data_IF_266983791593
#
_entry.id   IF_266983791593
#
_cell.length_a   1.000
_cell.length_b   1.000
_cell.length_c   1.000
_cell.angle_alpha   90.00
_cell.angle_beta   90.00
_cell.angle_gamma   90.00
#
_symmetry.space_group_name_H-M   'P 1'
#
loop_
_entity.id
_entity.type
_entity.pdbx_description
1 polymer ?
#
# COMPACT_ATOMS: atom_id res chain seq x y z
N UNK A 1 70.57 35.07 -15.35
CA UNK A 1 70.70 35.17 -16.44
C UNK A 1 69.32 33.89 -16.94
N UNK A 2 68.00 34.33 -17.81
CA UNK A 2 67.49 35.67 -18.82
C UNK A 2 66.28 35.11 -19.44
N UNK A 3 65.33 35.75 -19.64
CA UNK A 3 64.25 36.14 -20.28
C UNK A 3 63.74 35.04 -21.64
N UNK A 4 62.88 34.60 -21.94
CA UNK A 4 62.02 34.79 -22.66
C UNK A 4 60.59 33.51 -22.96
N UNK A 5 59.37 33.27 -23.29
CA UNK A 5 58.38 34.63 -23.29
C UNK A 5 57.40 33.91 -24.25
N UNK A 6 56.30 33.95 -23.77
CA UNK A 6 54.98 34.58 -25.24
C UNK A 6 54.49 33.16 -26.29
N UNK A 7 53.53 32.83 -26.24
CA UNK A 7 52.21 33.70 -26.38
C UNK A 7 50.41 32.79 -26.22
N UNK A 8 49.75 33.26 -26.26
CA UNK A 8 48.46 32.57 -26.11
C UNK A 8 47.68 32.36 -27.65
N UNK A 9 47.05 31.60 -27.68
CA UNK A 9 45.68 31.92 -28.63
C UNK A 9 44.40 31.84 -28.23
N UNK A 10 43.36 32.24 -28.21
CA UNK A 10 41.62 32.46 -27.11
C UNK A 10 40.72 31.38 -28.34
N UNK A 11 40.27 30.61 -28.08
CA UNK A 11 39.57 30.38 -28.86
C UNK A 11 37.87 30.53 -28.19
N UNK A 12 37.45 31.44 -28.08
CA UNK A 12 35.86 32.01 -27.03
C UNK A 12 34.63 31.26 -27.92
N UNK A 13 34.21 29.91 -27.18
CA UNK A 13 32.90 29.49 -27.84
C UNK A 13 31.93 29.91 -26.35
N UNK A 14 31.25 30.78 -26.74
CA UNK A 14 30.06 31.25 -25.79
C UNK A 14 29.04 29.63 -25.05
N UNK A 15 29.07 29.67 -23.84
CA UNK A 15 27.97 28.75 -22.97
C UNK A 15 26.53 29.33 -23.60
N UNK A 16 25.76 28.68 -24.45
CA UNK A 16 24.59 29.14 -24.23
C UNK A 16 24.28 28.62 -22.85
N UNK A 17 23.62 29.79 -22.33
CA UNK A 17 22.65 29.72 -21.14
C UNK A 17 21.23 29.33 -21.56
N UNK A 18 21.26 27.89 -21.55
CA UNK A 18 19.67 27.48 -21.48
C UNK A 18 19.28 28.05 -19.63
N UNK A 19 18.25 29.19 -19.54
CA UNK A 19 17.79 29.38 -18.62
C UNK A 19 16.99 27.89 -18.14
N UNK A 20 17.71 27.15 -16.97
CA UNK A 20 16.60 25.89 -15.80
C UNK A 20 15.62 26.96 -15.32
N UNK A 21 14.35 27.14 -15.97
CA UNK A 21 13.63 27.15 -15.54
C UNK A 21 13.23 25.78 -14.31
N UNK A 22 13.49 26.11 -13.07
CA UNK A 22 13.12 25.72 -12.33
C UNK A 22 10.92 26.00 -11.81
N UNK A 23 10.95 24.63 -12.92
CA UNK A 23 10.14 24.33 -12.73
C UNK A 23 9.50 23.86 -10.94
N UNK A 24 9.05 25.49 -10.24
CA UNK A 24 8.53 25.11 -8.74
C UNK A 24 7.88 23.91 -8.18
N UNK A 25 7.93 22.68 -8.14
CA UNK A 25 7.32 21.44 -8.18
C UNK A 25 5.84 22.37 -6.88
N UNK A 26 4.58 22.00 -7.14
CA UNK A 26 3.04 22.57 -6.41
C UNK A 26 4.00 21.43 -5.05
N UNK A 27 3.69 21.32 -3.90
CA UNK A 27 3.69 20.91 -2.92
C UNK A 27 2.67 19.54 -2.83
N UNK A 28 3.06 18.39 -2.66
CA UNK A 28 2.14 17.52 -2.86
C UNK A 28 0.95 17.90 -1.71
N UNK A 29 -0.09 18.10 -2.92
CA UNK A 29 -1.47 18.99 -2.52
C UNK A 29 -2.54 17.75 -1.21
N UNK A 30 -2.70 18.47 0.01
CA UNK A 30 -3.51 17.74 0.70
C UNK A 30 -5.06 17.58 -0.33
N UNK A 31 -5.32 16.26 -0.02
CA UNK A 31 -6.60 15.71 -0.51
C UNK A 31 -7.78 16.96 -0.62
N UNK A 32 -8.58 16.97 -1.50
CA UNK A 32 -9.36 18.19 -1.52
C UNK A 32 -10.73 17.54 -1.68
N UNK A 33 -11.57 17.64 -0.97
CA UNK A 33 -13.06 17.42 -1.42
C UNK A 33 -13.48 17.70 -2.51
N UNK A 34 -14.13 16.14 -3.10
CA UNK A 34 -15.15 16.75 -4.76
C UNK A 34 -16.32 15.80 -4.87
N UNK A 35 -17.31 16.11 -4.95
CA UNK A 35 -18.31 15.72 -5.00
C UNK A 35 -18.53 14.74 -6.24
N UNK A 36 -18.29 13.44 -6.13
CA UNK A 36 -17.99 12.61 -7.20
C UNK A 36 -18.98 11.36 -7.43
N UNK A 37 -19.73 11.02 -8.41
CA UNK A 37 -20.33 10.06 -8.87
C UNK A 37 -19.96 8.73 -8.82
N UNK A 38 -19.76 8.57 -7.12
CA UNK A 38 -19.27 7.08 -7.33
C UNK A 38 -20.23 6.30 -7.30
N UNK A 39 -20.23 5.31 -7.72
CA UNK A 39 -21.03 3.77 -7.64
C UNK A 39 -21.12 2.91 -6.62
N UNK A 40 -20.62 3.17 -5.79
CA UNK A 40 -20.38 2.47 -4.08
C UNK A 40 -21.13 2.39 -3.27
N UNK A 41 -20.97 1.72 -2.11
CA UNK A 41 -21.58 1.94 -1.28
C UNK A 41 -21.40 3.42 -0.07
N UNK A 42 -20.21 3.98 -0.66
CA UNK A 42 -19.98 5.35 0.19
C UNK A 42 -20.16 6.15 -0.43
N UNK A 43 -21.27 6.39 -1.44
CA UNK A 43 -22.37 7.10 -1.94
C UNK A 43 -23.77 7.61 -0.85
N UNK A 44 -23.40 7.65 0.33
CA UNK A 44 -24.16 8.49 1.52
C UNK A 44 -24.11 10.03 1.63
N UNK A 45 -25.76 10.34 1.78
CA UNK A 45 -25.87 12.13 2.28
C UNK A 45 -24.79 12.32 3.46
N UNK A 46 -23.83 13.09 3.13
CA UNK A 46 -22.88 13.54 4.01
C UNK A 46 -21.99 13.28 3.86
N UNK A 47 -21.43 11.80 3.63
CA UNK A 47 -19.94 11.61 3.13
C UNK A 47 -19.11 12.86 2.31
N UNK A 48 -18.22 12.75 2.35
CA UNK A 48 -16.74 13.42 1.40
C UNK A 48 -16.22 12.41 0.76
N UNK A 49 -16.13 12.23 -0.63
CA UNK A 49 -15.71 11.69 -1.39
C UNK A 49 -14.29 12.93 -1.61
N UNK A 50 -13.02 12.81 -1.17
CA UNK A 50 -12.27 13.17 -1.18
C UNK A 50 -11.08 12.20 -2.46
N UNK A 51 -11.42 12.91 -3.67
CA UNK A 51 -10.97 12.83 -4.90
C UNK A 51 -9.41 14.05 -4.91
N UNK A 52 -8.17 13.19 -5.27
CA UNK A 52 -7.45 13.94 -5.86
C UNK A 52 -7.53 13.63 -6.83
N UNK A 53 -7.65 15.02 -7.70
CA UNK A 53 -7.78 14.69 -9.14
C UNK A 53 -6.42 14.07 -10.19
N UNK A 54 -5.10 14.44 -9.22
CA UNK A 54 -4.34 14.53 -9.92
C UNK A 54 -3.86 13.00 -8.85
N UNK A 55 -4.45 12.21 -7.73
CA UNK A 55 -4.31 10.95 -7.41
C UNK A 55 -4.28 9.98 -8.27
N UNK A 56 -2.88 9.28 -9.05
CA UNK A 56 -3.13 8.65 -9.62
C UNK A 56 -3.16 8.90 -11.29
N UNK A 57 -2.74 10.35 -11.35
CA UNK A 57 -2.64 10.83 -12.63
C UNK A 57 -1.00 10.72 -12.66
N UNK A 58 -0.24 10.37 -11.84
CA UNK A 58 1.21 10.25 -11.44
C UNK A 58 1.61 8.92 -11.90
N UNK A 59 2.39 8.45 -12.61
CA UNK A 59 2.59 6.98 -12.79
C UNK A 59 3.90 6.65 -12.29
N UNK A 60 4.11 7.49 -10.74
CA UNK A 60 4.76 7.36 -9.97
C UNK A 60 4.65 6.55 -8.80
N UNK A 61 5.14 5.08 -8.93
CA UNK A 61 4.86 4.59 -7.39
C UNK A 61 5.71 5.37 -6.74
N UNK A 62 5.09 6.00 -5.71
CA UNK A 62 5.62 6.59 -4.72
C UNK A 62 5.77 5.72 -3.22
N UNK A 63 6.69 5.65 -2.79
CA UNK A 63 6.90 4.80 -1.56
C UNK A 63 7.52 5.61 -0.81
N UNK A 64 7.28 5.91 0.90
CA UNK A 64 7.22 6.41 1.65
C UNK A 64 8.09 5.52 2.68
N UNK A 65 9.39 6.23 3.20
CA UNK A 65 9.87 5.35 4.43
C UNK A 65 9.13 5.27 5.93
N UNK A 66 9.06 4.78 6.67
CA UNK A 66 8.46 4.66 8.21
C UNK A 66 9.00 6.13 8.50
N UNK A 67 9.29 6.89 8.89
CA UNK A 67 9.30 8.09 9.19
C UNK A 67 8.81 8.92 8.42
N UNK A 68 8.52 9.29 7.07
CA UNK A 68 7.46 10.01 7.02
C UNK A 68 6.61 9.66 6.55
N UNK A 69 5.64 8.32 6.57
CA UNK A 69 4.57 7.85 7.06
C UNK A 69 4.13 7.72 8.72
N UNK A 70 5.10 8.33 9.48
CA UNK A 70 5.06 8.50 11.08
C UNK A 70 4.88 9.71 10.87
N UNK A 71 5.22 10.93 10.43
CA UNK A 71 5.11 12.23 9.75
C UNK A 71 3.14 12.39 9.73
N UNK A 72 2.94 12.03 8.25
CA UNK A 72 1.77 11.79 7.86
C UNK A 72 0.87 11.13 8.94
N UNK A 73 0.89 10.59 9.53
CA UNK A 73 0.15 9.93 10.81
C UNK A 73 -0.28 10.69 11.83
N UNK A 74 0.60 11.61 12.32
CA UNK A 74 0.51 12.52 13.33
C UNK A 74 -0.03 13.95 12.90
N UNK A 75 -0.35 13.74 11.24
CA UNK A 75 -1.26 15.12 11.02
C UNK A 75 0.25 15.88 10.27
N UNK A 76 1.37 15.92 10.74
CA UNK A 76 2.28 16.53 10.22
C UNK A 76 2.57 16.95 8.66
N UNK A 77 3.63 18.06 8.15
CA UNK A 77 3.79 18.02 6.76
C UNK A 77 4.62 16.86 6.54
N UNK A 78 4.68 15.86 5.02
CA UNK A 78 5.18 15.66 4.50
C UNK A 78 6.48 15.88 3.81
N UNK A 79 7.65 16.09 3.79
CA UNK A 79 8.38 16.69 2.67
C UNK A 79 8.76 16.24 1.19
N UNK A 80 7.56 16.35 0.59
CA UNK A 80 7.51 16.19 -0.59
C UNK A 80 8.72 16.08 -1.65
N UNK A 81 9.56 16.71 -1.18
CA UNK A 81 11.07 16.88 -1.95
C UNK A 81 11.77 15.50 -1.81
N UNK A 82 11.75 15.09 -0.29
CA UNK A 82 12.44 13.89 0.04
C UNK A 82 11.48 12.88 -0.34
N UNK A 83 10.22 12.74 -0.67
CA UNK A 83 9.48 11.69 -1.13
C UNK A 83 9.81 11.33 -2.66
N UNK A 84 10.19 12.60 -3.31
CA UNK A 84 10.68 12.62 -4.67
C UNK A 84 11.64 11.76 -5.53
N UNK A 85 12.72 11.77 -4.50
CA UNK A 85 13.43 10.67 -3.88
C UNK A 85 13.90 9.76 -3.55
N UNK A 86 12.54 8.73 -3.45
CA UNK A 86 12.94 7.42 -3.23
C UNK A 86 11.95 6.97 -4.33
N UNK A 87 12.80 6.15 -5.52
CA UNK A 87 12.74 5.38 -6.44
C UNK A 87 11.71 4.18 -5.72
N UNK A 88 11.10 3.56 -6.62
CA UNK A 88 10.04 2.20 -6.81
C UNK A 88 11.24 1.68 -5.56
N UNK A 89 11.33 0.17 -5.35
CA UNK A 89 11.72 -0.67 -4.67
C UNK A 89 11.97 -1.66 -5.49
N UNK A 90 10.97 -1.57 -6.88
CA UNK A 90 11.02 -3.08 -7.57
C UNK A 90 11.38 -2.35 -8.91
N UNK A 91 12.02 -3.67 -9.90
CA UNK A 91 12.23 -3.24 -11.48
C UNK A 91 11.31 -4.35 -11.89
N UNK A 92 10.86 -4.36 -13.22
CA UNK A 92 10.06 -4.81 -14.15
C UNK A 92 11.44 -5.65 -14.63
N UNK A 93 11.72 -6.82 -15.09
CA UNK A 93 12.36 -7.64 -15.71
C UNK A 93 11.69 -8.39 -16.66
N UNK A 94 11.22 -8.57 -17.71
CA UNK A 94 10.54 -9.09 -19.12
C UNK A 94 12.07 -10.22 -19.37
N UNK A 95 10.77 -11.31 -19.24
CA UNK A 95 11.76 -12.83 -19.61
C UNK A 95 10.88 -13.43 -20.87
N UNK A 96 11.21 -14.19 -21.83
CA UNK A 96 10.65 -14.97 -23.09
C UNK A 96 11.02 -16.01 -22.65
N UNK A 97 10.44 -17.25 -22.89
CA UNK A 97 10.62 -18.60 -22.88
C UNK A 97 9.43 -19.50 -23.84
N UNK A 98 10.63 -20.93 -24.43
CA UNK A 98 10.32 -21.39 -25.00
C UNK A 98 9.69 -22.98 -24.50
N UNK A 99 8.86 -23.71 -25.04
CA UNK A 99 8.74 -25.17 -24.70
C UNK A 99 9.35 -25.76 -26.37
N UNK A 100 9.82 -27.20 -25.59
CA UNK A 100 11.14 -28.05 -26.45
C UNK A 100 10.40 -29.30 -26.82
N UNK A 101 10.36 -29.71 -28.02
CA UNK A 101 10.55 -31.11 -28.57
C UNK A 101 11.41 -31.55 -29.09
N UNK A 102 12.18 -32.09 -28.31
CA UNK A 102 14.07 -32.49 -28.62
C UNK A 102 14.58 -31.34 -29.01
N UNK A 103 14.66 -30.65 -30.04
CA UNK A 103 16.44 -29.96 -30.44
C UNK A 103 14.85 -28.76 -31.05
N UNK A 104 14.08 -28.74 -31.25
CA UNK A 104 13.11 -27.80 -32.15
C UNK A 104 12.32 -27.50 -30.99
N UNK A 105 11.81 -25.73 -31.63
CA UNK A 105 10.59 -25.12 -30.16
C UNK A 105 9.21 -25.86 -30.94
N UNK A 106 8.37 -26.02 -29.57
CA UNK A 106 7.00 -26.59 -30.06
C UNK A 106 6.14 -25.72 -30.54
N UNK A 107 5.26 -25.88 -31.41
CA UNK A 107 4.79 -25.10 -32.29
C UNK A 107 3.62 -24.67 -31.25
N UNK A 108 3.47 -23.18 -31.23
CA UNK A 108 2.71 -22.39 -29.81
C UNK A 108 2.98 -22.19 -28.65
N UNK A 109 4.20 -22.22 -28.29
CA UNK A 109 4.75 -22.61 -26.99
C UNK A 109 6.26 -21.30 -26.87
N UNK A 110 5.74 -20.16 -27.24
CA UNK A 110 6.09 -19.05 -26.98
C UNK A 110 5.73 -18.07 -25.51
N UNK A 111 6.05 -17.84 -24.69
CA UNK A 111 5.62 -17.15 -23.53
C UNK A 111 6.45 -15.84 -23.40
N UNK A 112 5.89 -15.15 -22.45
CA UNK A 112 6.72 -13.60 -21.95
C UNK A 112 5.74 -13.48 -20.92
N UNK A 113 6.57 -12.90 -19.68
CA UNK A 113 6.25 -12.64 -18.11
C UNK A 113 6.94 -11.50 -17.96
N UNK A 114 6.51 -10.66 -17.37
CA UNK A 114 7.25 -9.51 -16.81
C UNK A 114 7.53 -9.75 -15.08
N UNK A 115 8.42 -10.02 -14.48
CA UNK A 115 8.82 -10.03 -13.38
C UNK A 115 9.47 -9.10 -12.66
N UNK A 116 8.72 -9.23 -11.22
CA UNK A 116 9.10 -8.05 -10.55
C UNK A 116 10.24 -8.29 -9.53
N UNK A 117 11.93 -7.65 -10.00
CA UNK A 117 12.93 -7.95 -8.95
C UNK A 117 13.07 -6.53 -8.02
N UNK A 118 13.34 -7.47 -6.86
CA UNK A 118 13.62 -6.21 -5.98
C UNK A 118 15.22 -5.71 -6.48
N UNK A 119 15.18 -4.04 -5.77
CA UNK A 119 16.43 -3.64 -6.05
C UNK A 119 17.49 -4.14 -4.97
N UNK A 120 19.06 -4.16 -5.48
CA UNK A 120 20.13 -5.12 -4.41
C UNK A 120 20.90 -3.68 -4.88
N UNK A 121 21.56 -3.13 -4.15
CA UNK A 121 22.57 -2.07 -4.13
C UNK A 121 23.51 -2.09 -2.80
N UNK A 122 24.50 -1.80 -2.86
CA UNK A 122 26.02 -2.13 -2.15
C UNK A 122 25.05 -1.14 -0.51
N UNK A 123 24.15 -0.29 -0.72
CA UNK A 123 24.07 0.46 0.59
C UNK A 123 22.39 -0.12 0.65
N UNK A 124 21.50 -0.48 -0.04
CA UNK A 124 20.17 -0.85 0.16
C UNK A 124 19.77 -2.34 -0.15
N UNK A 125 19.20 -3.32 0.37
CA UNK A 125 18.55 -4.03 0.87
C UNK A 125 16.71 -4.39 0.88
N UNK A 126 16.08 -4.78 -0.44
CA UNK A 126 14.37 -4.75 0.06
C UNK A 126 14.00 -5.72 0.37
N UNK A 127 13.23 -6.14 1.35
CA UNK A 127 12.17 -7.65 1.14
C UNK A 127 10.93 -7.13 1.72
N UNK A 128 10.69 -8.14 1.07
CA UNK A 128 8.89 -7.98 1.38
C UNK A 128 8.69 -8.39 3.39
N UNK A 129 8.11 -7.43 3.97
CA UNK A 129 7.51 -7.63 5.42
C UNK A 129 6.41 -8.29 5.85
N UNK A 130 6.07 -9.64 6.29
CA UNK A 130 5.01 -10.33 6.90
C UNK A 130 4.87 -9.90 8.39
N UNK A 131 3.66 -9.74 8.65
CA UNK A 131 3.72 -9.50 10.31
C UNK A 131 2.85 -10.82 11.02
N UNK A 132 2.84 -11.56 11.04
CA UNK A 132 1.97 -13.02 11.29
C UNK A 132 2.01 -13.27 13.12
N UNK A 133 0.75 -12.41 13.50
CA UNK A 133 0.25 -13.38 14.64
C UNK A 133 -0.07 -14.55 14.71
N UNK A 134 0.31 -15.64 15.80
CA UNK A 134 -0.25 -16.88 15.87
C UNK A 134 -0.86 -17.21 17.24
N UNK A 135 -1.91 -18.15 17.04
CA UNK A 135 -2.91 -18.20 18.21
C UNK A 135 -2.23 -18.72 19.42
N UNK A 136 -2.59 -18.33 20.15
CA UNK A 136 -2.01 -19.13 21.86
C UNK A 136 -1.53 -20.48 21.34
N UNK A 137 -0.20 -20.87 21.66
CA UNK A 137 0.17 -22.30 21.82
C UNK A 137 0.77 -23.05 20.78
N UNK A 138 0.57 -22.05 19.47
CA UNK A 138 1.08 -22.09 18.02
C UNK A 138 2.51 -22.00 18.29
N UNK A 139 3.30 -22.32 16.97
CA UNK A 139 4.98 -22.31 17.12
C UNK A 139 4.93 -21.81 15.74
N UNK A 140 5.48 -20.86 15.04
CA UNK A 140 5.79 -20.55 14.04
C UNK A 140 6.86 -22.06 13.50
N UNK A 141 6.22 -22.37 12.06
CA UNK A 141 6.98 -23.37 11.43
C UNK A 141 8.27 -23.18 10.85
N UNK A 142 9.17 -23.80 11.00
CA UNK A 142 10.82 -23.89 10.89
C UNK A 142 10.93 -23.43 9.53
N UNK A 143 11.31 -22.27 9.48
CA UNK A 143 12.06 -20.98 8.32
C UNK A 143 12.94 -22.19 7.27
N UNK A 144 12.50 -21.78 6.30
CA UNK A 144 12.83 -22.78 4.97
C UNK A 144 12.68 -22.00 3.95
N UNK A 145 13.22 -21.96 2.35
CA UNK A 145 12.78 -21.34 1.65
C UNK A 145 11.61 -21.62 0.93
N UNK A 146 10.49 -20.51 0.72
CA UNK A 146 9.07 -21.07 0.27
C UNK A 146 9.18 -20.74 -1.00
N UNK A 147 8.22 -21.25 -1.88
CA UNK A 147 7.22 -20.36 -3.27
C UNK A 147 6.25 -19.22 -2.78
N UNK A 148 7.23 -17.93 -3.49
CA UNK A 148 6.35 -17.28 -3.46
C UNK A 148 6.37 -16.49 -5.12
N UNK A 149 4.68 -16.41 -5.16
CA UNK A 149 4.81 -15.81 -6.77
C UNK A 149 4.66 -16.76 -7.31
N UNK A 150 4.20 -16.71 -8.80
CA UNK A 150 4.55 -17.75 -9.92
C UNK A 150 5.54 -18.79 -10.56
N UNK A 151 5.03 -19.26 -11.41
CA UNK A 151 6.69 -19.64 -12.45
C UNK A 151 7.68 -20.50 -10.91
N UNK A 152 7.12 -20.88 -10.08
CA UNK A 152 8.21 -22.06 -8.86
C UNK A 152 9.44 -21.11 -8.51
N UNK A 153 9.05 -19.72 -8.25
CA UNK A 153 9.96 -18.63 -7.56
C UNK A 153 10.17 -18.77 -6.29
N UNK A 154 11.51 -19.59 -5.96
CA UNK A 154 11.29 -19.70 -4.40
C UNK A 154 11.92 -17.82 -3.32
N UNK A 155 11.56 -17.86 -2.51
CA UNK A 155 11.99 -16.75 -1.37
C UNK A 155 12.85 -17.51 -0.30
N UNK A 156 13.61 -16.79 0.18
CA UNK A 156 14.45 -17.18 1.39
C UNK A 156 13.58 -16.66 2.50
N UNK A 157 13.31 -17.14 3.83
CA UNK A 157 12.35 -16.29 4.71
C UNK A 157 13.56 -16.39 6.15
N UNK A 158 13.35 -15.13 6.39
CA UNK A 158 14.05 -14.78 8.00
C UNK A 158 13.00 -14.23 8.66
N UNK A 159 13.20 -14.50 9.85
CA UNK A 159 12.62 -14.31 11.79
C UNK A 159 13.38 -12.86 11.06
N UNK A 160 12.78 -11.87 11.43
CA UNK A 160 13.51 -10.68 12.08
C UNK A 160 13.37 -11.22 13.48
N UNK A 161 14.74 -10.93 14.31
CA UNK A 161 14.90 -11.23 15.85
C UNK A 161 15.00 -9.66 16.19
N UNK A 162 15.13 -8.88 15.88
CA UNK A 162 15.05 -7.35 16.24
C UNK A 162 13.83 -6.57 15.75
N UNK A 163 13.56 -6.47 17.06
CA UNK A 163 11.97 -6.06 17.49
C UNK A 163 12.41 -4.10 16.36
N UNK A 164 13.12 -3.71 16.55
CA UNK A 164 13.43 -2.14 16.44
C UNK A 164 13.40 -2.30 15.08
N UNK A 165 13.69 -3.19 14.23
CA UNK A 165 13.89 -3.06 12.54
C UNK A 165 12.28 -3.32 11.75
N UNK A 166 11.80 -3.81 12.53
CA UNK A 166 9.93 -4.11 11.78
C UNK A 166 8.76 -3.67 12.83
N UNK A 167 9.20 -2.66 13.70
CA UNK A 167 7.98 -1.63 14.51
C UNK A 167 7.45 -0.70 13.34
N UNK A 168 6.14 -1.06 12.86
CA UNK A 168 5.23 -0.20 12.50
C UNK A 168 5.38 1.36 12.56
N UNK A 169 4.91 2.13 11.49
CA UNK A 169 4.97 3.67 12.03
C UNK A 169 4.14 4.12 13.30
N UNK A 170 4.58 4.91 14.46
CA UNK A 170 4.05 4.97 15.43
C UNK A 170 2.38 5.49 15.25
N UNK A 171 1.44 5.70 16.02
CA UNK A 171 0.40 6.48 15.85
C UNK A 171 0.90 7.30 16.91
N UNK A 172 0.15 8.66 16.12
CA UNK A 172 -0.28 9.80 17.44
C UNK A 172 -0.61 9.28 18.72
N UNK A 173 -0.39 9.65 19.96
CA UNK A 173 -1.25 9.82 21.34
C UNK A 173 -2.28 10.65 21.43
N UNK A 174 -2.72 11.31 20.33
CA UNK A 174 -3.86 12.35 20.45
C UNK A 174 -4.97 11.83 19.66
N UNK A 175 -6.30 12.47 19.54
CA UNK A 175 -7.44 12.29 18.44
C UNK A 175 -8.20 13.57 18.65
N UNK A 176 -7.69 14.76 18.36
CA UNK A 176 -8.70 15.77 18.76
C UNK A 176 -10.01 15.83 17.80
N UNK A 177 -11.17 16.46 18.70
CA UNK A 177 -12.42 16.49 18.39
C UNK A 177 -13.01 14.78 18.20
N UNK A 178 -12.21 13.73 18.55
CA UNK A 178 -12.33 12.32 17.82
C UNK A 178 -12.18 11.91 16.45
N UNK A 179 -11.09 12.95 15.88
CA UNK A 179 -10.91 12.41 14.80
C UNK A 179 -9.77 11.57 14.42
N UNK A 180 -10.11 10.60 13.49
CA UNK A 180 -8.96 9.48 13.10
C UNK A 180 -8.93 9.32 12.17
N UNK A 181 -7.70 9.42 11.28
CA UNK A 181 -7.59 8.63 10.08
C UNK A 181 -7.08 7.40 9.82
N UNK A 182 -7.49 6.76 8.99
CA UNK A 182 -7.72 5.50 8.65
C UNK A 182 -6.55 5.32 7.23
N UNK A 183 -5.10 4.36 7.53
CA UNK A 183 -4.79 4.71 6.26
C UNK A 183 -4.51 2.99 5.86
N UNK A 184 -4.96 2.28 4.98
CA UNK A 184 -4.87 1.09 4.50
C UNK A 184 -3.48 0.58 3.94
N UNK A 185 -2.33 0.10 4.47
CA UNK A 185 -1.62 -0.71 4.38
C UNK A 185 -1.29 -1.51 3.29
N UNK A 186 -2.24 -2.19 3.73
CA UNK A 186 -2.59 -3.92 2.75
C UNK A 186 -4.14 -3.61 1.71
N UNK A 187 -4.30 -4.18 0.75
CA UNK A 187 -5.79 -4.25 0.29
C UNK A 187 -6.59 -4.32 0.87
N UNK A 188 -7.93 -3.93 1.04
CA UNK A 188 -9.30 -4.43 2.27
C UNK A 188 -10.61 -5.16 1.18
N UNK A 189 -10.75 -5.81 1.29
CA UNK A 189 -11.96 -6.63 1.00
C UNK A 189 -13.21 -6.84 2.10
N UNK A 190 -13.81 -6.00 2.22
CA UNK A 190 -15.10 -6.03 3.09
C UNK A 190 -16.01 -6.67 2.44
N UNK A 191 -17.07 -7.44 2.96
CA UNK A 191 -18.67 -7.64 2.56
C UNK A 191 -19.69 -7.15 3.45
N UNK A 192 -20.64 -7.37 2.63
CA UNK A 192 -21.79 -6.65 3.58
C UNK A 192 -23.45 -7.73 2.91
N UNK A 193 -23.81 -7.84 3.48
CA UNK A 193 -25.59 -8.66 3.36
C UNK A 193 -26.22 -7.79 2.70
N UNK A 194 -26.46 -8.10 1.20
CA UNK A 194 -27.67 -7.15 0.43
C UNK A 194 -29.10 -7.53 1.74
N UNK A 195 -30.04 -6.76 0.78
CA UNK A 195 -31.22 -6.93 1.49
C UNK A 195 -31.79 -8.24 1.15
N UNK A 196 -31.49 -9.17 0.14
CA UNK A 196 -31.95 -10.14 -0.58
C UNK A 196 -31.47 -11.49 0.27
N UNK A 197 -30.52 -11.15 1.10
CA UNK A 197 -29.32 -11.94 2.28
C UNK A 197 -28.23 -12.16 1.36
N UNK A 198 -28.09 -11.81 0.19
CA UNK A 198 -26.77 -12.24 -0.86
C UNK A 198 -25.60 -11.45 -0.15
N UNK A 199 -24.37 -11.94 -0.10
CA UNK A 199 -23.04 -11.08 0.44
C UNK A 199 -22.50 -10.38 -0.87
N UNK A 200 -22.16 -9.28 -0.83
CA UNK A 200 -21.20 -8.38 -1.68
C UNK A 200 -20.32 -7.49 -0.77
N UNK A 201 -19.30 -7.33 -1.87
CA UNK A 201 -18.30 -6.58 -1.57
C UNK A 201 -18.31 -5.27 -1.44
N UNK A 202 -17.35 -4.70 -0.22
CA UNK A 202 -17.94 -3.73 0.32
C UNK A 202 -16.80 -2.55 0.43
N UNK A 203 -17.13 -1.29 0.13
CA UNK A 203 -16.30 -0.29 0.16
C UNK A 203 -15.88 0.53 1.42
N UNK A 204 -17.72 0.93 2.42
CA UNK A 204 -17.33 1.04 3.80
C UNK A 204 -17.16 -0.60 4.79
N UNK A 205 -16.30 0.22 5.79
CA UNK A 205 -15.70 -0.53 6.41
C UNK A 205 -16.79 -1.03 7.74
N UNK A 206 -16.46 -2.10 8.38
CA UNK A 206 -17.63 -2.28 9.38
C UNK A 206 -16.79 -0.95 10.15
N UNK A 207 -17.86 0.44 10.98
CA UNK A 207 -17.28 1.11 11.41
C UNK A 207 -17.77 0.78 13.01
N UNK A 208 -16.75 1.03 13.87
CA UNK A 208 -16.77 1.01 15.11
C UNK A 208 -17.68 1.94 15.76
N UNK A 209 -18.42 1.11 16.54
CA UNK A 209 -19.18 1.70 17.69
C UNK A 209 -19.01 3.38 18.28
N UNK A 210 -20.03 4.16 18.14
CA UNK A 210 -20.00 5.59 18.20
C UNK A 210 -18.90 6.48 17.03
N UNK A 211 -18.30 5.60 15.99
CA UNK A 211 -18.00 6.24 14.37
C UNK A 211 -18.96 6.67 13.56
N UNK A 212 -18.64 7.65 13.22
CA UNK A 212 -18.83 7.88 11.48
C UNK A 212 -18.18 7.84 10.52
N UNK A 213 -18.51 7.61 9.47
CA UNK A 213 -17.27 7.76 8.32
C UNK A 213 -17.75 9.35 7.40
N UNK A 214 -16.81 10.39 7.58
CA UNK A 214 -16.67 11.32 7.51
C UNK A 214 -16.10 11.69 6.01
N UNK A 215 -15.28 11.42 5.37
CA UNK A 215 -14.68 10.96 4.30
C UNK A 215 -14.04 9.85 4.11
N UNK A 216 -13.62 9.49 2.57
CA UNK A 216 -13.03 8.35 2.26
C UNK A 216 -11.83 9.28 0.74
N UNK A 217 -10.38 8.76 0.84
CA UNK A 217 -9.88 8.80 -0.61
C UNK A 217 -9.77 7.30 -0.86
N UNK A 218 -9.96 7.39 -2.09
CA UNK A 218 -10.00 5.73 -3.14
C UNK A 218 -9.56 5.70 -4.31
N UNK A 219 -8.50 5.15 -4.45
CA UNK A 219 -8.05 5.44 -6.13
C UNK A 219 -8.87 4.21 -6.83
N UNK A 220 -10.08 4.31 -6.44
CA UNK A 220 -10.61 3.01 -7.67
C UNK A 220 -10.73 1.95 -6.88
N UNK A 221 -11.46 0.77 -7.86
CA UNK A 221 -11.35 -0.66 -7.43
C UNK A 221 -10.10 -1.25 -7.88
N UNK A 222 -9.60 -2.23 -7.04
CA UNK A 222 -8.35 -3.06 -7.19
C UNK A 222 -8.77 -4.54 -7.50
N UNK A 223 -8.58 -5.42 -8.55
CA UNK A 223 -8.99 -6.51 -8.65
C UNK A 223 -8.02 -7.79 -7.94
N UNK A 224 -8.57 -8.14 -7.00
CA UNK A 224 -7.72 -9.61 -6.58
C UNK A 224 -8.46 -11.22 -6.65
N UNK A 225 -7.55 -11.95 -7.41
CA UNK A 225 -7.99 -12.71 -7.71
C UNK A 225 -7.27 -13.83 -6.97
N UNK A 226 -7.92 -15.24 -6.51
CA UNK A 226 -7.10 -15.99 -6.52
C UNK A 226 -7.26 -17.53 -6.37
N UNK A 227 -6.85 -18.34 -6.76
CA UNK A 227 -6.86 -19.65 -6.74
C UNK A 227 -6.35 -20.82 -5.86
N UNK A 228 -7.12 -21.74 -5.64
CA UNK A 228 -6.42 -23.01 -4.65
C UNK A 228 -5.91 -23.83 -5.81
N UNK A 229 -4.80 -24.88 -5.80
CA UNK A 229 -4.58 -25.78 -6.46
C UNK A 229 -5.11 -26.85 -6.35
N UNK A 230 -5.50 -27.68 -7.09
CA UNK A 230 -6.10 -29.38 -6.46
C UNK A 230 -4.69 -30.40 -6.44
N UNK A 231 -4.81 -31.55 -6.07
CA UNK A 231 -3.94 -32.32 -5.70
C UNK A 231 -3.26 -32.63 -7.39
N UNK A 232 -3.68 -32.33 -7.92
CA UNK A 232 -3.18 -32.97 -9.22
C UNK A 232 -2.17 -31.80 -10.12
N UNK A 233 -2.66 -30.54 -9.48
CA UNK A 233 -2.04 -29.21 -10.25
C UNK A 233 -3.12 -28.40 -10.96
N UNK A 234 -4.26 -29.01 -11.05
CA UNK A 234 -5.72 -28.28 -11.39
C UNK A 234 -6.29 -27.04 -10.53
N UNK A 235 -6.92 -26.55 -11.04
CA UNK A 235 -7.93 -25.37 -9.78
C UNK A 235 -8.83 -26.21 -9.15
N UNK A 236 -8.76 -26.19 -8.19
CA UNK A 236 -9.78 -26.83 -7.35
C UNK A 236 -10.86 -25.42 -7.03
N UNK A 237 -10.88 -24.38 -6.74
CA UNK A 237 -11.59 -23.37 -6.33
C UNK A 237 -10.97 -22.21 -6.98
N UNK A 238 -11.28 -20.79 -7.48
CA UNK A 238 -11.02 -19.56 -8.04
C UNK A 238 -12.06 -18.89 -7.67
N UNK A 239 -12.10 -17.74 -6.93
CA UNK A 239 -12.05 -16.33 -6.91
C UNK A 239 -11.75 -15.41 -7.31
N UNK A 240 -12.86 -14.21 -7.87
CA UNK A 240 -12.69 -12.88 -8.24
C UNK A 240 -13.31 -11.81 -7.00
N UNK A 241 -12.44 -10.90 -6.57
CA UNK A 241 -12.82 -10.03 -6.03
C UNK A 241 -12.22 -8.67 -5.90
N UNK A 242 -13.77 -7.68 -5.82
CA UNK A 242 -12.92 -6.14 -5.64
C UNK A 242 -12.74 -5.80 -4.06
N UNK A 243 -11.19 -4.87 -4.36
CA UNK A 243 -10.68 -4.61 -3.03
C UNK A 243 -10.67 -3.29 -3.29
N UNK A 244 -10.95 -2.73 -2.08
CA UNK A 244 -10.20 -1.14 -1.77
C UNK A 244 -8.74 -1.16 -1.81
N UNK A 245 -8.34 -0.33 -2.49
CA UNK A 245 -6.48 -0.71 -2.63
C UNK A 245 -5.38 -0.04 -1.45
N UNK A 246 -4.43 -0.62 -1.75
CA UNK A 246 -3.79 -0.21 -0.47
C UNK A 246 -2.92 1.49 -0.72
N UNK A 247 -3.28 1.97 0.45
CA UNK A 247 -2.67 3.50 0.29
C UNK A 247 -4.28 4.44 0.07
N UNK A 248 -5.12 3.27 0.28
CA UNK A 248 -6.49 4.36 0.61
C UNK A 248 -6.68 5.05 2.01
N UNK A 249 -7.39 6.16 1.96
CA UNK A 249 -7.60 6.95 3.80
C UNK A 249 -9.02 6.83 4.23
N UNK A 250 -9.61 6.65 5.53
CA UNK A 250 -10.79 6.46 6.05
C UNK A 250 -10.50 7.63 6.88
N UNK A 251 -11.49 9.08 7.08
CA UNK A 251 -11.45 9.82 7.94
C UNK A 251 -12.55 9.74 9.44
N UNK A 252 -12.37 8.92 9.87
CA UNK A 252 -13.19 8.29 10.90
C UNK A 252 -14.41 10.02 11.96
N UNK A 253 -15.19 10.26 12.28
CA UNK A 253 -14.55 10.47 13.64
C UNK A 253 -15.85 9.94 14.88
N UNK A 254 -15.18 10.03 15.88
CA UNK A 254 -15.77 9.30 17.06
C UNK A 254 -16.94 10.59 17.79
N UNK A 255 -17.71 9.81 18.22
CA UNK A 255 -18.66 11.14 18.78
C UNK A 255 -19.55 10.76 20.31
N UNK A 256 -20.27 11.55 21.08
CA UNK A 256 -20.67 10.80 22.50
C UNK A 256 -19.65 11.97 23.42
N UNK A 257 -19.97 10.80 24.44
CA UNK A 257 -19.75 11.90 26.26
C UNK A 257 -18.06 11.94 26.20
N UNK A 258 -17.33 11.32 25.52
CA UNK A 258 -16.05 11.33 25.65
C UNK A 258 -15.18 11.02 24.45
N UNK A 259 -15.24 11.62 22.93
CA UNK A 259 -14.83 11.19 21.59
C UNK A 259 -13.12 11.43 21.34
N UNK A 260 -12.79 11.98 22.00
CA UNK A 260 -11.37 12.03 21.53
C UNK A 260 -10.37 10.45 22.85
N UNK A 261 -10.70 10.21 23.70
CA UNK A 261 -10.66 8.44 24.47
C UNK A 261 -10.88 7.32 23.86
N UNK A 262 -12.17 7.44 22.95
CA UNK A 262 -12.93 6.46 22.52
C UNK A 262 -12.58 6.64 21.82
N UNK A 263 -11.69 7.23 20.93
CA UNK A 263 -10.85 7.37 19.52
C UNK A 263 -10.05 6.72 19.68
N UNK A 264 -8.85 7.42 20.80
CA UNK A 264 -7.70 7.09 21.32
C UNK A 264 -7.58 5.63 21.66
N UNK A 265 -8.49 4.89 22.07
CA UNK A 265 -8.75 3.50 22.84
C UNK A 265 -8.90 2.64 21.27
N UNK A 266 -9.77 2.81 20.44
CA UNK A 266 -9.88 2.06 19.07
C UNK A 266 -8.81 2.13 18.36
N UNK A 267 -7.83 3.38 17.93
CA UNK A 267 -6.66 3.59 17.51
C UNK A 267 -6.00 2.94 17.92
N UNK A 268 -5.26 2.66 19.18
CA UNK A 268 -4.23 2.02 20.16
C UNK A 268 -4.41 0.23 19.61
N UNK A 269 -5.56 -0.02 20.08
CA UNK A 269 -6.17 -1.66 19.94
C UNK A 269 -6.25 -1.88 17.87
N UNK A 270 -6.73 -1.07 17.23
CA UNK A 270 -6.93 -1.32 15.50
C UNK A 270 -5.52 -0.99 14.92
N UNK A 271 -4.68 -0.07 15.55
CA UNK A 271 -3.31 -0.27 14.96
C UNK A 271 -2.60 -0.93 14.62
N UNK A 272 -2.32 -1.40 12.89
CA UNK A 272 -1.13 -2.70 12.91
C UNK A 272 -2.00 -3.87 12.73
N UNK A 273 -3.64 -3.98 12.94
CA UNK A 273 -4.20 -5.07 12.77
C UNK A 273 -4.91 -4.61 10.82
N UNK A 274 -5.94 -6.24 10.91
CA UNK A 274 -6.70 -5.78 9.76
C UNK A 274 -8.15 -5.27 10.02
N UNK A 275 -8.55 -4.65 9.45
CA UNK A 275 -9.86 -4.49 10.23
C UNK A 275 -11.33 -4.85 9.72
N UNK A 276 -11.52 -5.40 10.77
CA UNK A 276 -12.68 -6.28 10.37
C UNK A 276 -12.12 -7.79 11.19
N UNK A 277 -11.21 -8.08 11.14
CA UNK A 277 -10.52 -9.07 12.12
C UNK A 277 -11.05 -9.86 12.98
N UNK A 278 -12.05 -8.90 13.84
CA UNK A 278 -12.93 -8.80 15.26
C UNK A 278 -13.47 -10.51 15.50
N UNK A 279 -13.81 -10.87 16.35
CA UNK A 279 -14.47 -12.12 16.45
C UNK A 279 -16.33 -11.72 16.92
N UNK A 280 -16.22 -10.46 16.75
CA UNK A 280 -18.04 -9.97 16.54
C UNK A 280 -17.79 -9.74 14.92
N UNK A 281 -17.13 -9.69 14.73
CA UNK A 281 -17.40 -10.06 12.56
C UNK A 281 -18.25 -11.06 12.37
N UNK A 282 -19.58 -10.67 12.40
CA UNK A 282 -20.81 -11.74 11.89
C UNK A 282 -20.10 -12.71 10.18
N UNK A 283 -19.49 -11.73 9.35
CA UNK A 283 -18.82 -12.45 8.75
C UNK A 283 -17.54 -13.74 8.27
N UNK A 284 -18.05 -14.64 8.53
CA UNK A 284 -16.78 -15.86 8.64
C UNK A 284 -15.62 -15.77 7.30
N UNK A 285 -16.16 -15.84 5.80
CA UNK A 285 -15.23 -15.63 5.44
C UNK A 285 -14.68 -14.16 5.10
N UNK A 286 -14.88 -12.86 5.90
CA UNK A 286 -14.39 -11.80 5.67
C UNK A 286 -13.55 -11.56 6.82
N UNK A 287 -13.70 -12.16 7.85
CA UNK A 287 -12.29 -12.74 8.93
C UNK A 287 -11.78 -13.69 8.54
N UNK A 288 -12.15 -14.32 7.50
CA UNK A 288 -10.83 -15.47 6.99
C UNK A 288 -9.98 -14.34 5.90
N UNK A 289 -10.85 -13.42 5.36
CA UNK A 289 -9.54 -12.38 4.53
C UNK A 289 -8.66 -11.53 5.42
N UNK A 290 -9.32 -11.13 6.49
CA UNK A 290 -8.65 -10.46 7.32
C UNK A 290 -7.27 -10.94 7.66
N UNK A 291 -7.55 -11.99 8.10
CA UNK A 291 -6.32 -13.26 8.97
C UNK A 291 -5.38 -13.03 8.17
N UNK A 292 -5.39 -13.71 6.51
CA UNK A 292 -5.08 -13.46 5.32
C UNK A 292 -4.06 -12.31 5.28
N UNK A 293 -4.41 -11.54 5.82
CA UNK A 293 -3.28 -10.17 5.76
C UNK A 293 -4.01 -9.08 5.19
N UNK A 294 -5.23 -9.29 4.52
CA UNK A 294 -6.36 -8.07 3.76
C UNK A 294 -6.51 -7.01 4.35
N UNK A 295 -6.70 -5.76 4.53
CA UNK A 295 -7.50 -4.71 5.39
C UNK A 295 -6.47 -4.16 6.58
N UNK A 296 -5.23 -4.43 6.26
CA UNK A 296 -3.98 -4.21 7.55
C UNK A 296 -4.40 -2.62 7.64
N UNK A 297 -4.20 -1.78 8.48
CA UNK A 297 -4.70 -0.31 8.83
C UNK A 297 -3.43 0.03 9.73
N UNK A 298 -3.17 1.76 9.38
CA UNK A 298 -2.78 2.35 9.89
C UNK A 298 -3.49 3.59 11.18
N UNK A 299 -3.62 3.93 11.81
CA UNK A 299 -3.97 4.88 12.16
C UNK A 299 -3.86 6.01 13.00
N UNK A 300 -3.99 7.46 12.48
CA UNK A 300 -3.79 8.79 12.04
C UNK A 300 -4.17 9.65 13.02
N UNK A 301 -4.48 10.81 12.96
CA UNK A 301 -5.16 12.33 13.03
C UNK A 301 -5.11 12.64 12.29
N UNK A 302 -6.67 13.45 12.13
CA UNK A 302 -6.45 14.94 10.59
C UNK A 302 -7.56 16.04 11.63
N UNK A 303 -6.89 17.24 10.57
CA UNK A 303 -7.43 18.33 11.09
C UNK A 303 -8.81 19.02 10.60
#
# INVERSE_FOLDING_TARGET
>A
MGHRGAALASGFSRPRRRGALRHLRPPLARLRPQDTPALTDLDRDGLRWLHAADAGTRDEDLWWSRSAMREYLHGEGVDSELLSRLSPPVQVERRTGIARQGRTVRHAHLYASDYLRLRENVDEEWAFLALCELDPGLSPPPLKPVRLGGEGRLADVRACERQDLLTLPEHPDRFPDGKVLVYLATPAIWRRTSPDGSWRDAWLPPLPDGAHLVAAAVNGPEHVASARPDRTGGVEYAWLRWAVPAGSVYLLRFTGPDPERTARDWAVRAHGRAWGEGDDNPDHTGRRLATAGFGLILTGTWT
#
